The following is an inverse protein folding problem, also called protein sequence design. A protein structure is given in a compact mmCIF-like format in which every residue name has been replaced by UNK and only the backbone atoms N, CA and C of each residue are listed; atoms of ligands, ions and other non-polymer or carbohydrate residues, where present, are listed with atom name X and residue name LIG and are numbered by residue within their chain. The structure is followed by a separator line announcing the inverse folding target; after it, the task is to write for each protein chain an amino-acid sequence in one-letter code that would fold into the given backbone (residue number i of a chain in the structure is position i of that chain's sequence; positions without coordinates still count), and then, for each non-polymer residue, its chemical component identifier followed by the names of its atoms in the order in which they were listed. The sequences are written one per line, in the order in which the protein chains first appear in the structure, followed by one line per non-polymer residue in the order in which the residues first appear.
data_IF_317892258601
#
_entry.id   IF_317892258601
#
_cell.length_a   1.000
_cell.length_b   1.000
_cell.length_c   1.000
_cell.angle_alpha   90.00
_cell.angle_beta   90.00
_cell.angle_gamma   90.00
#
_symmetry.space_group_name_H-M   'P 1'
#
loop_
_entity.id
_entity.type
_entity.pdbx_description
1 polymer ?
#
# COMPACT_ATOMS: atom_id res chain seq x y z
N UNK A 1 -35.51 -31.40 62.66
CA UNK A 1 -35.88 -31.17 61.18
C UNK A 1 -35.01 -29.93 60.14
N UNK A 2 -33.89 -30.52 59.75
CA UNK A 2 -32.68 -29.30 59.17
C UNK A 2 -32.42 -29.74 57.83
N UNK A 3 -32.90 -28.73 57.26
CA UNK A 3 -33.09 -29.26 55.34
C UNK A 3 -32.09 -28.24 55.12
N UNK A 4 -30.56 -28.84 54.82
CA UNK A 4 -29.19 -28.32 54.18
C UNK A 4 -29.74 -28.29 52.69
N UNK A 5 -30.10 -26.70 52.40
CA UNK A 5 -30.34 -26.41 50.89
C UNK A 5 -28.56 -26.38 50.62
N UNK A 6 -28.30 -27.66 49.65
CA UNK A 6 -26.67 -27.29 49.15
C UNK A 6 -27.31 -26.26 47.66
N UNK A 7 -26.57 -25.14 47.67
CA UNK A 7 -26.58 -24.14 46.88
C UNK A 7 -25.30 -24.54 46.09
N UNK A 8 -25.42 -25.11 44.91
CA UNK A 8 -24.75 -25.87 43.26
C UNK A 8 -24.25 -24.04 42.51
N UNK A 9 -22.98 -23.99 42.57
CA UNK A 9 -22.41 -23.30 42.21
C UNK A 9 -21.58 -23.82 40.87
N UNK A 10 -22.49 -22.96 40.04
CA UNK A 10 -21.79 -23.75 38.38
C UNK A 10 -20.99 -22.40 37.90
N UNK A 11 -19.86 -23.36 38.30
CA UNK A 11 -18.41 -22.29 37.90
C UNK A 11 -18.63 -22.10 36.28
N UNK A 12 -19.13 -21.27 35.25
CA UNK A 12 -19.02 -21.41 33.71
C UNK A 12 -17.80 -22.08 33.31
N UNK A 13 -17.26 -22.88 32.96
CA UNK A 13 -15.90 -23.67 32.45
C UNK A 13 -15.89 -22.46 30.98
N UNK A 14 -15.23 -21.48 31.33
CA UNK A 14 -14.66 -20.88 29.93
C UNK A 14 -13.79 -21.42 29.23
N UNK A 15 -14.26 -22.31 28.65
CA UNK A 15 -13.42 -22.95 27.01
C UNK A 15 -12.61 -21.87 26.30
N UNK A 16 -11.40 -21.63 27.25
CA UNK A 16 -10.53 -21.26 26.28
C UNK A 16 -10.07 -21.91 24.99
N UNK A 17 -11.21 -21.68 24.02
CA UNK A 17 -10.83 -22.84 22.91
C UNK A 17 -9.59 -21.74 22.33
N UNK A 18 -8.53 -22.81 21.86
CA UNK A 18 -7.06 -21.86 21.22
C UNK A 18 -7.45 -21.31 20.28
N UNK A 19 -7.88 -19.92 20.06
CA UNK A 19 -7.41 -19.57 19.13
C UNK A 19 -6.01 -19.81 18.02
N UNK A 20 -6.03 -20.99 17.79
CA UNK A 20 -4.99 -21.17 16.49
C UNK A 20 -4.95 -19.80 15.57
N UNK A 21 -3.73 -18.85 15.61
CA UNK A 21 -3.61 -17.48 14.79
C UNK A 21 -3.81 -18.07 13.25
N UNK A 22 -4.63 -17.57 12.68
CA UNK A 22 -5.04 -17.50 10.85
C UNK A 22 -3.75 -18.02 10.77
N UNK A 23 -2.18 -17.25 10.80
CA UNK A 23 -0.99 -17.85 10.61
C UNK A 23 -0.71 -19.37 10.50
N UNK A 24 -1.42 -20.10 11.35
CA UNK A 24 -0.41 -21.44 11.07
C UNK A 24 -1.76 -22.23 10.86
N UNK A 25 -3.02 -22.17 10.35
CA UNK A 25 -4.43 -23.42 9.66
C UNK A 25 -4.62 -22.28 8.28
N UNK A 26 -4.34 -21.32 7.81
CA UNK A 26 -5.23 -20.42 6.70
C UNK A 26 -3.76 -19.81 5.51
N UNK A 27 -4.51 -20.82 4.49
CA UNK A 27 -3.44 -20.05 3.13
C UNK A 27 -3.38 -18.56 2.99
N UNK A 28 -2.80 -17.93 3.53
CA UNK A 28 -2.51 -16.30 3.22
C UNK A 28 -1.46 -16.47 1.83
N UNK A 29 -1.84 -16.13 0.25
CA UNK A 29 -1.15 -16.13 -0.33
C UNK A 29 0.12 -14.92 -0.19
N UNK A 30 1.13 -15.67 -0.80
CA UNK A 30 2.34 -14.35 -0.37
C UNK A 30 2.80 -12.96 -0.71
N UNK A 31 1.73 -12.89 -2.06
CA UNK A 31 1.37 -11.32 -2.37
C UNK A 31 1.07 -10.73 -1.18
N UNK A 32 -0.27 -11.18 -0.04
CA UNK A 32 -1.15 -10.65 0.58
C UNK A 32 -0.48 -11.03 1.96
N UNK A 33 0.59 -11.33 2.29
CA UNK A 33 1.46 -11.62 3.41
C UNK A 33 1.93 -10.16 3.90
N UNK A 34 1.21 -9.05 4.34
CA UNK A 34 1.77 -7.76 5.37
C UNK A 34 1.98 -8.05 6.06
N UNK A 35 2.84 -6.93 7.14
CA UNK A 35 2.95 -6.60 8.43
C UNK A 35 1.81 -6.55 9.41
N UNK A 36 0.97 -6.09 8.43
CA UNK A 36 -0.19 -5.94 9.25
C UNK A 36 -1.26 -7.22 9.34
N UNK A 37 -0.99 -8.31 8.34
CA UNK A 37 -1.61 -9.53 8.31
C UNK A 37 -1.08 -10.42 9.52
N UNK A 38 -0.54 -10.07 10.38
CA UNK A 38 -0.30 -10.93 11.60
C UNK A 38 -1.01 -11.80 12.12
N UNK A 39 -2.38 -11.03 12.71
CA UNK A 39 -3.40 -11.39 13.20
C UNK A 39 -4.89 -11.67 12.36
N UNK A 40 -4.90 -10.92 11.45
CA UNK A 40 -6.34 -10.80 10.98
C UNK A 40 -5.62 -10.89 9.07
N UNK A 41 -6.79 -11.64 8.13
CA UNK A 41 -6.00 -12.08 6.73
C UNK A 41 -6.26 -10.17 6.10
N UNK A 42 -5.55 -9.63 5.53
CA UNK A 42 -5.21 -8.87 4.94
C UNK A 42 -6.34 -8.21 3.74
N UNK A 43 -6.58 -6.98 3.59
CA UNK A 43 -7.84 -6.77 2.45
C UNK A 43 -7.08 -5.48 2.26
N UNK A 44 -7.10 -5.10 0.71
CA UNK A 44 -6.28 -4.17 0.60
C UNK A 44 -5.51 -3.94 -1.09
N UNK A 45 -5.05 -3.18 -1.20
CA UNK A 45 -4.28 -3.17 -2.43
C UNK A 45 -2.32 -3.23 -2.32
N UNK A 46 -1.89 -3.98 -2.70
CA UNK A 46 -0.29 -4.08 -2.84
C UNK A 46 0.86 -3.90 -4.10
N UNK A 47 1.76 -3.57 -3.69
CA UNK A 47 1.78 -2.33 -4.90
C UNK A 47 3.84 -3.16 -4.39
N UNK A 48 4.14 -4.27 -5.60
CA UNK A 48 5.27 -4.73 -5.25
C UNK A 48 6.51 -4.47 -6.86
N UNK A 49 7.57 -4.38 -6.81
CA UNK A 49 8.57 -4.24 -7.69
C UNK A 49 8.51 -5.68 -7.77
N UNK A 50 9.03 -6.23 -9.53
CA UNK A 50 9.11 -7.13 -10.10
C UNK A 50 10.29 -7.54 -11.06
N UNK A 51 11.11 -8.22 -10.38
CA UNK A 51 12.84 -8.38 -11.64
C UNK A 51 12.43 -9.63 -12.13
N UNK A 52 12.69 -9.83 -13.44
CA UNK A 52 12.85 -11.09 -14.01
C UNK A 52 14.90 -11.46 -13.92
N UNK A 53 15.54 -12.55 -14.02
CA UNK A 53 16.30 -12.75 -13.68
C UNK A 53 17.07 -14.05 -15.25
N UNK A 54 17.27 -12.83 -15.87
CA UNK A 54 18.09 -13.59 -16.83
C UNK A 54 19.62 -14.38 -17.01
N UNK A 55 19.35 -15.51 -18.23
CA UNK A 55 20.61 -16.03 -18.24
C UNK A 55 21.69 -15.61 -19.04
N UNK A 56 21.90 -14.36 -18.70
CA UNK A 56 22.97 -13.74 -18.85
C UNK A 56 23.13 -12.00 -18.61
N UNK A 57 24.56 -12.90 -17.68
CA UNK A 57 25.26 -11.94 -16.59
C UNK A 57 25.56 -10.99 -17.90
N UNK A 58 24.95 -9.76 -18.88
CA UNK A 58 25.96 -8.93 -19.45
C UNK A 58 25.46 -7.81 -18.53
N UNK A 59 26.26 -6.79 -17.85
CA UNK A 59 26.22 -5.84 -17.09
C UNK A 59 25.31 -4.24 -17.65
N UNK A 60 25.15 -4.45 -18.96
CA UNK A 60 24.00 -3.31 -19.78
C UNK A 60 22.90 -3.76 -20.05
N UNK A 61 22.29 -4.57 -19.64
CA UNK A 61 20.83 -5.07 -19.75
C UNK A 61 19.91 -5.16 -18.36
N UNK A 62 20.12 -3.72 -17.79
CA UNK A 62 19.26 -3.72 -16.62
C UNK A 62 17.61 -4.19 -16.75
N UNK A 63 17.23 -5.68 -16.73
CA UNK A 63 15.79 -6.05 -17.29
C UNK A 63 15.01 -4.94 -16.37
N UNK A 64 14.27 -4.19 -17.37
CA UNK A 64 13.41 -3.65 -16.78
C UNK A 64 12.32 -4.40 -15.79
N UNK A 65 12.39 -3.66 -14.61
CA UNK A 65 12.07 -4.37 -13.68
C UNK A 65 10.11 -3.69 -13.77
N UNK A 66 8.69 -4.57 -13.14
CA UNK A 66 7.85 -4.22 -13.93
C UNK A 66 7.18 -3.76 -12.24
N UNK A 67 6.47 -2.62 -12.46
CA UNK A 67 5.23 -2.51 -11.12
C UNK A 67 4.54 -2.86 -11.00
N UNK A 68 4.13 -4.41 -9.79
CA UNK A 68 2.45 -5.24 -9.84
C UNK A 68 1.91 -4.74 -8.72
N UNK A 69 0.78 -4.47 -8.95
CA UNK A 69 -0.46 -4.04 -8.55
C UNK A 69 -1.42 -4.97 -8.06
N UNK A 70 -1.10 -5.48 -6.80
CA UNK A 70 -2.52 -6.73 -6.10
C UNK A 70 -3.39 -6.46 -5.18
N UNK A 71 -4.69 -6.93 -5.85
CA UNK A 71 -5.61 -6.67 -4.93
C UNK A 71 -6.03 -8.04 -4.30
N UNK A 72 -5.86 -7.86 -2.49
CA UNK A 72 -6.32 -8.55 -1.77
C UNK A 72 -7.24 -8.73 -1.26
N UNK A 73 -8.48 -10.10 -0.73
CA UNK A 73 -9.68 -9.83 -0.18
C UNK A 73 -9.11 -11.29 0.73
N UNK A 74 -9.01 -11.12 2.51
CA UNK A 74 -8.98 -11.80 3.38
C UNK A 74 -7.63 -12.94 2.95
N UNK A 75 -6.57 -12.10 2.99
CA UNK A 75 -5.17 -12.84 2.44
C UNK A 75 -5.03 -13.61 1.50
N UNK A 76 -6.50 -13.70 0.16
CA UNK A 76 -6.00 -14.02 -1.16
C UNK A 76 -6.22 -13.36 -1.58
N UNK A 77 -5.00 -13.53 -2.99
CA UNK A 77 -5.29 -12.96 -4.24
C UNK A 77 -6.52 -12.76 -5.78
N UNK A 78 -6.74 -11.89 -5.12
CA UNK A 78 -8.29 -11.61 -6.30
C UNK A 78 -8.07 -10.81 -7.76
N UNK A 79 -7.16 -9.60 -7.47
CA UNK A 79 -6.95 -8.94 -8.36
C UNK A 79 -5.14 -8.71 -8.77
N UNK A 80 -4.92 -8.56 -10.35
CA UNK A 80 -3.78 -8.59 -10.22
C UNK A 80 -3.41 -8.03 -11.54
N UNK A 81 -2.92 -6.84 -11.71
CA UNK A 81 -2.08 -5.92 -13.27
C UNK A 81 -0.93 -5.53 -13.08
N UNK A 82 -0.09 -4.98 -13.86
CA UNK A 82 1.07 -4.61 -14.07
C UNK A 82 0.69 -2.81 -14.37
N UNK A 83 2.36 -1.83 -14.20
CA UNK A 83 1.81 -0.97 -14.20
C UNK A 83 1.78 -0.62 -15.94
N UNK A 84 1.00 0.26 -16.75
CA UNK A 84 0.70 -0.07 -17.83
C UNK A 84 2.18 0.58 -18.77
N UNK A 85 2.79 1.33 -18.41
CA UNK A 85 4.04 1.96 -18.63
C UNK A 85 5.05 1.76 -18.13
N UNK A 86 5.99 1.43 -18.75
CA UNK A 86 7.37 1.46 -17.94
C UNK A 86 8.24 2.28 -17.45
N UNK A 87 8.84 2.02 -15.99
CA UNK A 87 9.56 3.68 -15.35
C UNK A 87 10.38 3.73 -16.55
N UNK A 88 10.46 5.55 -16.44
CA UNK A 88 11.22 5.99 -17.05
C UNK A 88 12.59 6.63 -16.84
N UNK A 89 13.43 6.26 -16.97
CA UNK A 89 15.15 6.60 -16.22
C UNK A 89 14.75 8.37 -16.00
N UNK A 90 15.63 8.68 -14.90
CA UNK A 90 15.45 10.40 -14.75
C UNK A 90 17.01 10.32 -15.42
N UNK A 91 17.07 11.68 -15.40
CA UNK A 91 18.50 12.58 -16.01
C UNK A 91 19.18 12.19 -15.86
N UNK A 92 19.98 11.34 -14.69
CA UNK A 92 20.99 10.58 -14.22
C UNK A 92 21.14 9.20 -15.04
N UNK A 93 20.17 9.02 -15.53
CA UNK A 93 20.36 7.29 -16.55
C UNK A 93 19.46 6.58 -15.27
N UNK A 94 19.10 6.88 -13.97
CA UNK A 94 18.74 5.95 -12.94
C UNK A 94 17.35 5.87 -13.06
N UNK A 95 16.63 4.54 -12.63
CA UNK A 95 15.23 4.22 -12.93
C UNK A 95 15.13 4.52 -12.05
N UNK A 96 13.68 4.99 -11.06
CA UNK A 96 13.42 5.18 -9.34
C UNK A 96 12.95 3.77 -8.99
N UNK A 97 12.44 3.88 -7.70
CA UNK A 97 12.43 2.57 -7.27
C UNK A 97 10.71 2.31 -7.33
N UNK A 98 10.06 3.31 -7.42
CA UNK A 98 8.78 3.83 -7.71
C UNK A 98 8.16 4.45 -8.86
N UNK A 99 8.12 4.33 -9.89
CA UNK A 99 7.45 5.15 -10.79
C UNK A 99 6.08 5.73 -10.57
N UNK A 100 6.05 6.68 -9.65
CA UNK A 100 4.52 7.27 -9.55
C UNK A 100 3.42 7.71 -10.41
N UNK A 101 3.93 8.10 -11.62
CA UNK A 101 2.72 8.54 -12.76
C UNK A 101 2.38 6.85 -13.43
N UNK A 102 2.92 5.88 -12.76
CA UNK A 102 2.22 4.56 -13.16
C UNK A 102 0.62 4.49 -13.43
N UNK A 103 -0.26 3.78 -14.08
CA UNK A 103 -1.92 4.14 -13.88
C UNK A 103 -1.54 2.03 -14.23
N UNK A 104 -2.43 1.76 -13.15
CA UNK A 104 -2.49 0.61 -12.90
C UNK A 104 -4.38 -0.24 -13.20
N UNK A 105 -4.61 -1.21 -14.29
CA UNK A 105 -6.01 -1.62 -14.92
C UNK A 105 -6.57 -3.17 -14.33
N UNK A 106 -7.14 -2.58 -13.41
CA UNK A 106 -7.65 -4.07 -12.72
C UNK A 106 -8.56 -4.52 -13.71
N UNK A 107 -8.71 -5.44 -14.56
CA UNK A 107 -10.28 -5.91 -15.83
C UNK A 107 -11.85 -6.18 -14.82
N UNK A 108 -12.37 -5.80 -14.94
CA UNK A 108 -14.03 -6.08 -14.29
C UNK A 108 -14.57 -7.26 -14.16
N UNK A 109 -13.47 -8.48 -14.18
CA UNK A 109 -13.78 -10.09 -14.03
C UNK A 109 -14.24 -10.26 -12.79
N UNK A 110 -14.25 -9.36 -11.65
CA UNK A 110 -14.30 -9.86 -10.26
C UNK A 110 -14.94 -9.53 -9.46
N UNK A 111 -15.63 -10.24 -8.63
CA UNK A 111 -16.76 -9.94 -7.72
C UNK A 111 -17.10 -8.61 -6.61
N UNK A 112 -16.05 -7.73 -6.67
CA UNK A 112 -16.46 -6.76 -5.65
C UNK A 112 -15.93 -5.21 -5.69
N UNK A 113 -16.31 -5.40 -7.51
CA UNK A 113 -16.07 -4.07 -7.91
C UNK A 113 -14.88 -3.39 -8.01
N UNK A 114 -13.62 -3.88 -7.69
CA UNK A 114 -12.44 -3.34 -7.72
C UNK A 114 -11.66 -3.11 -9.34
N UNK A 115 -12.99 -3.30 -10.11
CA UNK A 115 -12.29 -3.13 -11.71
C UNK A 115 -11.99 -1.65 -11.75
N UNK A 116 -11.51 -1.61 -13.03
CA UNK A 116 -11.18 -0.12 -13.20
C UNK A 116 -9.51 0.10 -13.27
N UNK A 117 -9.17 1.33 -13.48
CA UNK A 117 -7.61 1.95 -13.44
C UNK A 117 -7.40 2.96 -12.12
N UNK A 118 -6.34 2.87 -11.79
CA UNK A 118 -5.65 3.25 -10.41
C UNK A 118 -4.54 3.91 -10.84
N UNK A 119 -4.04 5.28 -10.20
CA UNK A 119 -2.62 5.74 -10.21
C UNK A 119 -2.95 6.04 -8.32
N UNK A 120 -1.17 5.96 -8.53
CA UNK A 120 -0.24 6.23 -6.94
C UNK A 120 -0.02 8.06 -7.62
N UNK A 121 0.41 8.75 -5.72
CA UNK A 121 0.53 9.58 -6.26
C UNK A 121 1.23 9.93 -4.97
N UNK A 122 2.55 10.23 -4.56
CA UNK A 122 2.82 10.81 -3.19
C UNK A 122 2.86 12.10 -2.76
N UNK A 123 3.08 12.30 -1.16
CA UNK A 123 2.55 13.62 -0.15
C UNK A 123 3.78 14.65 -0.63
N UNK A 124 3.36 15.86 -0.71
CA UNK A 124 4.72 16.81 -1.07
C UNK A 124 5.91 16.39 -0.23
N UNK A 125 5.78 16.31 1.02
CA UNK A 125 7.12 16.10 1.84
C UNK A 125 7.84 14.56 1.53
N UNK A 126 7.39 13.69 0.54
CA UNK A 126 8.21 12.86 -0.31
C UNK A 126 8.82 12.65 -1.81
N UNK A 127 8.37 14.16 -2.42
CA UNK A 127 8.54 15.00 -3.42
C UNK A 127 10.43 14.56 -3.82
N UNK A 128 10.97 14.08 -4.79
CA UNK A 128 12.31 14.33 -4.78
C UNK A 128 13.27 12.93 -4.04
N UNK A 129 12.48 11.94 -3.10
CA UNK A 129 13.09 10.51 -2.76
C UNK A 129 12.73 9.39 -3.65
N UNK A 130 13.71 9.50 -4.06
CA UNK A 130 14.25 7.93 -5.10
C UNK A 130 13.69 6.63 -4.27
N UNK A 131 13.59 6.58 -3.41
CA UNK A 131 13.11 5.33 -2.54
C UNK A 131 12.43 5.50 -1.45
N UNK A 132 11.26 4.58 -1.58
CA UNK A 132 10.22 4.21 0.01
C UNK A 132 11.19 3.43 0.93
N UNK A 133 12.47 2.68 0.98
CA UNK A 133 12.87 1.53 1.62
C UNK A 133 12.77 1.78 2.63
N UNK A 134 13.28 3.25 3.54
CA UNK A 134 13.85 3.25 4.46
C UNK A 134 13.05 2.78 5.96
N UNK A 135 11.91 3.18 5.95
CA UNK A 135 10.90 3.04 6.90
C UNK A 135 9.43 2.51 6.58
N UNK A 136 9.15 0.94 7.15
CA UNK A 136 7.85 0.15 7.04
C UNK A 136 6.74 0.98 7.37
N UNK A 137 5.96 1.30 7.15
CA UNK A 137 4.62 1.85 7.80
C UNK A 137 4.16 3.12 7.84
N UNK A 138 4.90 3.98 6.99
CA UNK A 138 4.67 5.54 6.69
C UNK A 138 4.14 5.25 5.86
N UNK A 139 3.40 6.74 6.36
CA UNK A 139 1.99 7.19 5.05
C UNK A 139 3.11 8.02 4.03
N UNK A 140 2.69 7.56 2.94
CA UNK A 140 3.97 8.11 1.38
C UNK A 140 2.93 9.22 0.57
N UNK A 141 1.70 8.16 0.55
CA UNK A 141 0.91 9.15 -0.43
C UNK A 141 -0.43 8.16 -0.59
N UNK A 142 -1.24 8.22 -1.75
CA UNK A 142 -2.38 8.19 -1.89
C UNK A 142 -2.57 6.88 -2.84
N UNK A 143 -4.00 6.08 -3.01
CA UNK A 143 -4.11 5.41 -4.24
C UNK A 143 -5.32 5.64 -4.43
N UNK A 144 -5.36 6.47 -5.98
CA UNK A 144 -6.60 6.84 -6.40
C UNK A 144 -7.42 5.64 -7.79
N UNK A 145 -8.85 6.15 -7.73
CA UNK A 145 -9.57 5.42 -9.23
C UNK A 145 -9.55 6.22 -9.85
N UNK A 146 -9.07 6.15 -11.55
CA UNK A 146 -9.62 6.80 -12.49
C UNK A 146 -11.48 6.65 -12.71
N UNK A 147 -12.06 7.86 -12.49
CA UNK A 147 -13.22 7.55 -13.77
C UNK A 147 -13.06 7.34 -14.99
N UNK A 148 -12.32 8.02 -15.34
CA UNK A 148 -11.96 7.55 -17.01
C UNK A 148 -10.66 6.41 -16.74
N UNK A 149 -10.70 5.24 -17.50
CA UNK A 149 -9.91 4.57 -18.08
C UNK A 149 -8.33 5.31 -18.28
N UNK A 150 -8.85 6.35 -19.49
CA UNK A 150 -8.17 6.67 -20.36
C UNK A 150 -7.38 8.00 -19.57
N UNK A 151 -8.31 8.65 -18.97
CA UNK A 151 -7.42 10.38 -18.62
C UNK A 151 -7.44 10.24 -16.97
N UNK A 152 -6.47 9.94 -16.25
CA UNK A 152 -5.89 10.18 -15.04
C UNK A 152 -5.28 11.02 -14.61
N UNK A 153 -5.14 12.40 -15.36
CA UNK A 153 -4.56 13.59 -15.28
C UNK A 153 -5.31 14.85 -14.27
N UNK A 154 -6.04 14.56 -14.00
CA UNK A 154 -7.21 15.44 -13.32
C UNK A 154 -7.32 15.11 -11.95
N UNK A 155 -7.69 16.15 -11.08
CA UNK A 155 -7.77 15.84 -9.12
C UNK A 155 -9.09 15.39 -9.33
N UNK A 156 -10.10 15.83 -10.04
CA UNK A 156 -11.90 16.42 -10.47
C UNK A 156 -12.14 14.86 -11.13
N UNK A 157 -11.34 13.88 -11.90
CA UNK A 157 -11.51 12.88 -11.86
C UNK A 157 -10.87 11.26 -11.70
N UNK A 158 -10.68 11.66 -10.11
CA UNK A 158 -9.68 10.30 -9.71
C UNK A 158 -10.83 10.56 -8.46
N UNK A 159 -11.02 9.41 -7.46
CA UNK A 159 -11.76 8.81 -6.76
C UNK A 159 -11.08 8.18 -5.79
N UNK A 160 -10.57 9.06 -4.27
CA UNK A 160 -9.52 8.65 -3.51
C UNK A 160 -10.14 7.07 -2.57
N UNK A 161 -9.26 6.33 -3.24
CA UNK A 161 -8.98 4.90 -2.96
C UNK A 161 -8.76 4.56 -1.21
N UNK A 162 -7.43 4.78 -0.90
CA UNK A 162 -6.84 4.39 0.32
C UNK A 162 -5.41 5.16 0.26
N UNK A 163 -5.12 5.56 1.54
CA UNK A 163 -3.25 5.81 2.07
C UNK A 163 -2.45 5.07 1.27
N UNK A 164 -1.39 4.86 0.93
CA UNK A 164 -0.40 4.24 0.76
C UNK A 164 0.60 4.56 1.82
N UNK A 165 0.86 3.22 2.35
CA UNK A 165 2.17 3.05 3.34
C UNK A 165 3.09 2.44 2.60
N UNK A 166 4.27 2.90 3.18
CA UNK A 166 5.14 2.11 2.69
C UNK A 166 5.49 0.71 3.49
N UNK A 167 5.67 -0.31 2.48
CA UNK A 167 6.32 -1.95 2.73
C UNK A 167 7.16 -2.59 3.88
N UNK A 168 7.14 -3.79 3.86
CA UNK A 168 8.35 -4.16 4.32
C UNK A 168 9.73 -5.07 3.16
N UNK A 169 10.34 -4.34 2.82
CA UNK A 169 10.93 -4.33 1.77
C UNK A 169 12.28 -5.87 1.84
N UNK A 170 11.92 -6.26 2.79
CA UNK A 170 12.86 -7.85 3.49
C UNK A 170 11.87 -8.91 3.27
N UNK A 171 10.51 -8.88 3.38
CA UNK A 171 9.73 -9.64 2.61
C UNK A 171 9.43 -9.81 1.63
N UNK A 172 10.78 -9.95 0.52
CA UNK A 172 10.66 -10.34 -0.55
C UNK A 172 10.80 -11.80 -0.72
N UNK A 173 10.24 -12.67 -1.96
CA UNK A 173 10.36 -13.46 -2.23
C UNK A 173 9.76 -13.87 -3.70
N UNK A 174 10.57 -14.79 -3.98
CA UNK A 174 10.74 -15.50 -5.26
C UNK A 174 9.50 -16.57 -5.67
N UNK A 175 9.08 -16.27 -7.17
CA UNK A 175 8.41 -17.67 -7.61
C UNK A 175 9.01 -18.77 -8.54
N UNK A 176 9.50 -19.99 -7.56
CA UNK A 176 10.07 -20.86 -8.45
C UNK A 176 8.95 -21.57 -9.26
N UNK A 177 8.93 -21.67 -10.69
CA UNK A 177 7.94 -22.70 -11.34
C UNK A 177 8.00 -22.77 -12.75
N UNK A 178 8.99 -23.83 -12.63
CA UNK A 178 9.47 -24.14 -14.25
C UNK A 178 10.05 -23.25 -15.22
N UNK A 179 10.59 -22.41 -14.84
CA UNK A 179 11.13 -21.14 -15.36
C UNK A 179 12.58 -21.40 -15.55
N UNK A 180 13.32 -21.17 -16.37
CA UNK A 180 14.76 -21.24 -16.40
C UNK A 180 14.95 -19.46 -15.69
N UNK A 181 14.08 -18.71 -15.81
CA UNK A 181 14.39 -17.27 -15.33
C UNK A 181 13.61 -17.13 -13.92
N UNK A 182 14.35 -17.17 -12.42
CA UNK A 182 13.73 -16.69 -11.12
C UNK A 182 13.06 -15.29 -11.34
N UNK A 183 11.56 -15.30 -10.82
CA UNK A 183 10.90 -14.34 -10.80
C UNK A 183 11.03 -13.12 -9.35
N UNK A 184 11.97 -12.46 -8.46
CA UNK A 184 12.23 -11.87 -7.45
C UNK A 184 10.46 -10.81 -7.41
N UNK A 185 10.22 -10.44 -6.41
CA UNK A 185 8.89 -9.27 -6.21
C UNK A 185 9.75 -8.83 -4.71
N UNK A 186 10.07 -7.81 -4.72
CA UNK A 186 10.33 -6.43 -3.32
C UNK A 186 8.74 -5.52 -3.34
N UNK A 187 8.13 -5.96 -2.33
CA UNK A 187 7.50 -5.35 -1.70
C UNK A 187 7.60 -3.52 -1.46
N UNK A 188 6.50 -2.91 -1.91
CA UNK A 188 7.21 -1.51 -1.74
C UNK A 188 5.94 -0.26 -1.46
N UNK A 189 4.99 -0.63 -1.49
CA UNK A 189 3.89 0.21 -0.82
C UNK A 189 2.43 -1.29 -0.64
N UNK A 190 1.82 -0.70 0.16
CA UNK A 190 0.51 -1.31 0.49
C UNK A 190 -0.54 0.00 1.00
N UNK A 191 -2.35 -0.57 0.74
CA UNK A 191 -3.11 0.11 1.51
C UNK A 191 -3.33 -0.42 2.90
N UNK A 192 -3.51 0.06 3.84
CA UNK A 192 -4.04 -0.13 4.95
C UNK A 192 -5.64 -1.04 4.89
N UNK A 193 -5.26 -1.86 5.63
CA UNK A 193 -6.97 -2.95 6.08
C UNK A 193 -7.89 -2.55 7.07
N UNK A 194 -8.99 -2.32 6.73
CA UNK A 194 -9.97 -1.65 7.53
C UNK A 194 -9.69 -1.87 9.23
N UNK A 195 -9.04 -3.03 9.37
CA UNK A 195 -8.59 -3.45 10.91
C UNK A 195 -7.41 -3.15 11.25
N UNK A 196 -6.58 -2.30 10.73
CA UNK A 196 -5.20 -2.00 10.51
C UNK A 196 -5.37 -0.94 11.79
N UNK A 197 -4.39 -1.54 13.12
CA UNK A 197 -4.24 -0.08 14.06
C UNK A 197 -2.99 0.65 13.64
N UNK A 198 -2.49 0.82 12.25
CA UNK A 198 -1.41 1.45 11.92
C UNK A 198 -1.92 3.01 11.38
N UNK A 199 -3.36 2.30 10.68
CA UNK A 199 -4.16 3.45 10.02
C UNK A 199 -4.94 3.31 10.69
N UNK A 200 -5.99 3.90 11.31
CA UNK A 200 -7.03 3.78 11.90
C UNK A 200 -8.10 4.56 10.79
N UNK A 201 -9.39 4.39 10.09
CA UNK A 201 -9.42 4.72 9.06
C UNK A 201 -10.55 6.15 9.43
N UNK A 202 -9.90 7.53 9.52
CA UNK A 202 -10.43 8.67 10.05
C UNK A 202 -11.55 9.01 9.31
N UNK A 203 -10.64 9.38 7.78
CA UNK A 203 -11.77 9.91 6.76
C UNK A 203 -10.88 10.12 5.72
N UNK A 204 -11.50 10.43 4.33
CA UNK A 204 -10.50 10.53 3.26
C UNK A 204 -9.97 12.03 3.24
N UNK A 205 -10.14 13.22 4.08
CA UNK A 205 -9.12 14.60 4.29
C UNK A 205 -7.83 14.19 4.04
N UNK A 206 -7.58 12.96 3.72
CA UNK A 206 -5.77 12.70 3.59
C UNK A 206 -5.78 12.69 2.35
N UNK A 207 -6.86 13.01 1.35
CA UNK A 207 -6.64 12.82 -0.31
C UNK A 207 -6.21 14.74 -0.77
N UNK A 208 -6.75 15.59 0.22
CA UNK A 208 -7.31 16.94 -0.37
C UNK A 208 -5.36 17.40 -0.29
N UNK A 209 -4.79 16.91 0.64
CA UNK A 209 -3.31 17.05 0.76
C UNK A 209 -2.39 16.67 -0.67
N UNK A 210 -2.73 15.77 -1.61
CA UNK A 210 -1.94 15.07 -2.56
C UNK A 210 -2.79 15.24 -4.01
N UNK A 211 -1.67 16.11 -4.82
CA UNK A 211 -2.35 15.88 -6.17
C UNK A 211 -1.77 15.14 -6.61
N UNK A 212 -2.69 14.37 -7.64
CA UNK A 212 -2.38 13.15 -8.56
C UNK A 212 -1.48 13.19 -9.59
N UNK A 213 -1.16 14.34 -10.19
CA UNK A 213 0.35 14.75 -10.53
C UNK A 213 1.61 15.47 -10.29
N UNK A 214 1.51 15.15 -8.81
CA UNK A 214 2.58 15.49 -8.57
C UNK A 214 2.90 17.01 -8.27
N UNK A 215 2.17 17.94 -8.94
CA UNK A 215 2.66 19.14 -9.12
C UNK A 215 2.18 20.17 -7.88
N UNK A 216 3.52 20.09 -7.26
CA UNK A 216 3.66 20.61 -5.84
C UNK A 216 4.54 21.89 -6.23
N UNK A 217 3.82 23.16 -5.87
CA UNK A 217 4.73 24.54 -6.02
C UNK A 217 5.61 24.42 -5.08
N UNK A 218 6.98 24.55 -5.63
CA UNK A 218 8.15 24.70 -4.57
C UNK A 218 8.04 25.57 -3.16
N UNK A 219 6.53 25.82 -2.42
CA UNK A 219 6.80 27.00 -1.31
C UNK A 219 7.06 26.02 -0.02
N UNK A 220 7.20 25.01 0.07
CA UNK A 220 7.02 24.19 0.82
C UNK A 220 8.31 22.96 1.31
N UNK A 221 9.45 23.07 0.73
CA UNK A 221 10.22 22.11 0.57
C UNK A 221 11.42 22.95 1.47
N UNK A 222 11.62 24.58 1.78
CA UNK A 222 12.19 24.81 2.95
C UNK A 222 11.53 24.77 4.64
N UNK A 223 10.41 24.21 4.53
CA UNK A 223 9.79 24.38 5.55
C UNK A 223 9.98 22.86 6.37
N UNK A 224 10.29 22.48 5.74
CA UNK A 224 10.21 20.70 6.14
C UNK A 224 11.95 20.06 6.32
N UNK A 225 12.52 20.81 5.54
CA UNK A 225 14.22 20.41 5.57
C UNK A 225 15.22 21.12 6.93
N UNK A 226 14.08 22.12 7.44
CA UNK A 226 15.01 22.79 8.64
C UNK A 226 14.00 22.05 10.02
N UNK A 227 14.80 21.20 10.63
CA UNK A 227 13.58 20.22 11.44
C UNK A 227 13.70 21.26 13.17
N UNK A 228 13.17 22.32 13.35
CA UNK A 228 12.66 23.52 14.36
C UNK A 228 11.36 23.33 14.73
N UNK A 229 10.97 23.21 15.50
CA UNK A 229 9.09 23.40 15.87
C UNK A 229 8.82 24.23 16.05
N UNK A 230 8.37 24.48 15.15
CA UNK A 230 7.56 26.35 15.24
C UNK A 230 5.51 25.81 15.29
N UNK A 231 5.22 25.47 16.57
CA UNK A 231 4.11 26.13 17.31
C UNK A 231 2.72 26.26 15.94
N UNK A 232 1.66 25.23 15.98
CA UNK A 232 0.28 24.94 15.29
C UNK A 232 -0.47 26.86 15.57
N UNK A 233 0.42 27.76 15.21
CA UNK A 233 -0.39 29.04 15.84
C UNK A 233 -0.56 29.92 14.38
N UNK A 234 0.17 29.44 12.96
CA UNK A 234 -0.68 30.66 12.07
C UNK A 234 -1.56 30.10 10.75
N UNK A 235 -1.57 28.86 10.93
CA UNK A 235 -3.36 28.15 10.17
C UNK A 235 -4.24 29.15 10.71
N UNK A 236 -5.12 29.81 11.54
CA UNK A 236 -6.02 30.36 11.98
C UNK A 236 -6.23 31.84 11.38
N UNK A 237 -5.08 32.49 11.04
CA UNK A 237 -5.43 33.85 10.21
C UNK A 237 -6.11 33.98 9.20
N UNK A 238 -5.49 32.95 8.21
CA UNK A 238 -6.15 33.16 6.83
C UNK A 238 -7.55 32.96 6.24
N UNK A 239 -8.35 31.96 7.42
CA UNK A 239 -9.53 32.27 7.12
C UNK A 239 -10.74 32.80 7.72
N UNK A 240 -10.31 34.09 7.69
CA UNK A 240 -11.34 34.98 7.98
C UNK A 240 -11.86 36.30 7.64
N UNK A 241 -10.89 36.34 5.97
CA UNK A 241 -10.98 37.72 5.37
C UNK A 241 -11.88 37.06 4.19
N UNK A 242 -12.72 36.08 3.91
CA UNK A 242 -13.45 36.09 2.84
C UNK A 242 -14.71 35.33 3.29
#
# INVERSE_FOLDING_TARGET
MLLKSLVAVTVPLVCLGSTTSPYYEGKIDVPCDTASAVYVPWTGFRIQLQRRYGQRFSDSDISPYAMRMTYCWQGSEYGLTYARDRPTPNESGQVPWVDWSSIFCISNNTVQDIGGCYRIARRPEYVGRDSVLRVPNVFVGGLFKCTDPEDCDNNDDVIPVLPLLTDEPYMTWFRPRNTSTPIQRIPLLYTPSQYSYLYPFVDSRWADTIDINEHYEDFELDHYSTGRQTSFKQLRRHLRSH
#
